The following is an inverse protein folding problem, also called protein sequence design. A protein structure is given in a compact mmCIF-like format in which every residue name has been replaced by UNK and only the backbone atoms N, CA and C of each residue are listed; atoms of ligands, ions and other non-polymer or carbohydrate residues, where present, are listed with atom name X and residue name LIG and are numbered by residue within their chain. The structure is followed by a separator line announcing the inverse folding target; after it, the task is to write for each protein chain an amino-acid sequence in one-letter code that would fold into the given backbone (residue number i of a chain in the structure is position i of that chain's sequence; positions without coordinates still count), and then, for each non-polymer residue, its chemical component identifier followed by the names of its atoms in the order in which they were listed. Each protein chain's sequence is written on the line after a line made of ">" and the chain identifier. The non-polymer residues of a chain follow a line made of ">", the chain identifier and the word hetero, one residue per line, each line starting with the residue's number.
data_IF_472233627375
#
_entry.id   IF_472233627375
#
_cell.length_a   1.000
_cell.length_b   1.000
_cell.length_c   1.000
_cell.angle_alpha   90.00
_cell.angle_beta   90.00
_cell.angle_gamma   90.00
#
_symmetry.space_group_name_H-M   'P 1'
#
loop_
_entity.id
_entity.type
_entity.pdbx_description
1 polymer ?
#
# COMPACT_ATOMS: atom_id res chain seq x y z
N UNK A 1 -36.47 -21.90 -44.60
CA UNK A 1 -36.73 -21.31 -42.93
C UNK A 1 -35.66 -21.64 -41.95
N UNK A 2 -34.89 -20.65 -41.49
CA UNK A 2 -33.73 -20.74 -40.43
C UNK A 2 -34.33 -21.40 -39.44
N UNK A 3 -33.43 -22.63 -39.14
CA UNK A 3 -34.11 -23.31 -37.70
C UNK A 3 -33.30 -22.62 -36.51
N UNK A 4 -33.68 -21.84 -35.73
CA UNK A 4 -33.51 -21.20 -34.48
C UNK A 4 -32.41 -22.19 -33.78
N UNK A 5 -31.46 -21.50 -33.42
CA UNK A 5 -30.18 -22.41 -32.57
C UNK A 5 -30.61 -22.42 -31.08
N UNK A 6 -30.73 -23.21 -30.66
CA UNK A 6 -30.80 -23.76 -28.95
C UNK A 6 -29.65 -23.23 -28.20
N UNK A 7 -30.18 -22.28 -27.43
CA UNK A 7 -29.63 -21.61 -25.84
C UNK A 7 -29.13 -22.61 -25.67
N UNK A 8 -27.69 -22.73 -24.95
CA UNK A 8 -27.06 -23.46 -24.51
C UNK A 8 -27.36 -23.46 -22.82
N UNK A 9 -27.75 -23.89 -22.18
CA UNK A 9 -28.53 -24.41 -20.82
C UNK A 9 -27.33 -24.29 -19.97
N UNK A 10 -27.01 -23.55 -18.84
CA UNK A 10 -26.43 -23.33 -18.05
C UNK A 10 -26.12 -24.31 -16.94
N UNK A 11 -24.98 -24.97 -17.14
CA UNK A 11 -24.42 -26.28 -15.92
C UNK A 11 -24.85 -26.01 -14.83
N UNK A 12 -24.96 -27.53 -14.38
CA UNK A 12 -25.38 -26.69 -12.69
C UNK A 12 -23.94 -27.19 -11.86
N UNK A 13 -22.91 -26.39 -11.57
CA UNK A 13 -21.89 -26.48 -10.96
C UNK A 13 -22.16 -26.88 -9.49
N UNK A 14 -21.51 -28.06 -9.20
CA UNK A 14 -21.79 -29.01 -7.75
C UNK A 14 -22.15 -30.35 -7.81
N UNK A 15 -22.70 -31.47 -6.68
CA UNK A 15 -23.12 -32.59 -6.93
C UNK A 15 -24.79 -32.59 -7.19
N UNK A 16 -24.87 -33.35 -8.54
CA UNK A 16 -26.56 -33.41 -9.03
C UNK A 16 -27.31 -34.28 -8.21
N UNK A 17 -26.92 -35.38 -7.04
CA UNK A 17 -27.34 -35.98 -6.53
C UNK A 17 -28.05 -35.67 -4.95
N UNK A 18 -29.00 -35.52 -4.70
CA UNK A 18 -29.90 -34.90 -3.99
C UNK A 18 -29.06 -35.38 -2.55
N UNK A 19 -29.55 -37.23 -2.43
CA UNK A 19 -28.27 -37.75 -1.51
C UNK A 19 -27.06 -37.38 -0.90
N UNK A 20 -26.33 -36.86 -1.86
CA UNK A 20 -24.65 -36.82 -1.44
C UNK A 20 -24.63 -35.34 -0.97
N UNK A 21 -25.61 -34.23 -1.79
CA UNK A 21 -25.67 -32.98 -1.11
C UNK A 21 -26.27 -32.65 -0.28
N UNK A 22 -26.73 -33.76 0.76
CA UNK A 22 -27.62 -33.62 1.46
C UNK A 22 -26.36 -34.02 2.94
N UNK A 23 -25.74 -35.33 2.41
CA UNK A 23 -24.61 -35.89 3.09
C UNK A 23 -23.25 -35.15 3.53
N UNK A 24 -22.79 -34.02 2.24
CA UNK A 24 -21.99 -33.00 2.77
C UNK A 24 -22.40 -31.83 3.28
N UNK A 25 -23.69 -31.42 3.00
CA UNK A 25 -24.57 -30.40 4.51
C UNK A 25 -24.22 -30.95 5.29
N UNK A 26 -24.60 -32.30 6.11
CA UNK A 26 -24.12 -32.52 7.11
C UNK A 26 -22.94 -33.07 7.84
N UNK A 27 -22.17 -33.21 7.01
CA UNK A 27 -20.55 -33.36 7.22
C UNK A 27 -19.88 -31.96 7.44
N UNK A 28 -20.70 -31.00 7.00
CA UNK A 28 -20.28 -29.31 6.82
C UNK A 28 -20.72 -28.73 8.57
N UNK A 29 -22.25 -29.46 8.78
CA UNK A 29 -22.78 -28.88 9.88
C UNK A 29 -22.24 -29.76 11.55
N UNK A 30 -22.32 -31.06 10.99
CA UNK A 30 -21.80 -31.83 12.20
C UNK A 30 -20.39 -30.98 12.91
N UNK A 31 -20.04 -29.88 12.58
CA UNK A 31 -18.69 -29.46 13.11
C UNK A 31 -18.56 -28.16 13.57
N UNK A 32 -20.00 -27.82 13.10
CA UNK A 32 -20.87 -26.23 13.61
C UNK A 32 -21.43 -26.12 14.10
N UNK A 33 -22.16 -27.06 14.81
CA UNK A 33 -23.25 -27.15 15.54
C UNK A 33 -22.53 -27.27 17.47
N UNK A 34 -22.98 -26.90 18.10
CA UNK A 34 -22.66 -26.90 19.79
C UNK A 34 -22.71 -28.72 20.17
N UNK A 35 -22.25 -29.77 19.35
CA UNK A 35 -22.11 -30.82 19.50
C UNK A 35 -20.98 -30.79 20.44
N UNK A 36 -21.38 -32.37 21.95
CA UNK A 36 -20.16 -32.05 22.72
C UNK A 36 -18.91 -32.96 22.06
N UNK A 37 -18.20 -33.21 22.75
CA UNK A 37 -16.51 -33.53 22.39
C UNK A 37 -17.31 -34.80 22.32
N UNK A 38 -16.46 -35.75 21.13
CA UNK A 38 -16.64 -36.93 20.37
C UNK A 38 -16.67 -37.94 21.70
N UNK A 39 -15.14 -37.72 22.73
CA UNK A 39 -14.25 -38.25 23.53
C UNK A 39 -14.20 -37.11 24.46
N UNK A 40 -14.64 -37.60 25.65
CA UNK A 40 -14.27 -36.80 26.79
C UNK A 40 -13.01 -36.61 27.16
N UNK A 41 -12.05 -37.89 27.24
CA UNK A 41 -10.96 -37.39 28.05
C UNK A 41 -9.65 -36.87 26.48
N UNK A 42 -10.20 -36.88 25.40
CA UNK A 42 -9.18 -36.52 24.61
C UNK A 42 -9.15 -35.49 24.41
N UNK A 43 -7.95 -34.84 24.83
CA UNK A 43 -7.62 -33.08 24.44
C UNK A 43 -6.77 -33.13 23.06
N UNK A 44 -7.34 -32.72 22.48
CA UNK A 44 -7.59 -32.25 20.74
C UNK A 44 -6.07 -31.27 20.62
N UNK A 45 -4.69 -32.16 19.89
CA UNK A 45 -4.11 -31.30 19.95
C UNK A 45 -4.55 -29.85 18.62
N UNK A 46 -3.84 -28.48 19.10
CA UNK A 46 -3.76 -27.68 18.34
C UNK A 46 -3.52 -27.99 16.24
N UNK A 47 -4.60 -27.28 15.54
CA UNK A 47 -3.99 -27.81 14.10
C UNK A 47 -2.99 -27.24 14.01
N UNK A 48 -1.89 -26.51 14.26
CA UNK A 48 -0.49 -26.11 13.54
C UNK A 48 0.02 -27.29 14.34
N UNK A 49 -0.02 -27.62 15.84
CA UNK A 49 0.87 -29.00 16.27
C UNK A 49 0.53 -30.55 15.29
N UNK A 50 -0.70 -30.41 14.55
CA UNK A 50 -1.08 -31.49 13.60
C UNK A 50 -0.43 -31.37 12.35
N UNK A 51 0.11 -29.96 11.76
CA UNK A 51 0.52 -29.61 10.84
C UNK A 51 2.05 -29.95 11.07
N UNK A 52 2.65 -29.28 12.11
CA UNK A 52 4.25 -29.70 12.14
C UNK A 52 4.59 -31.17 12.11
N UNK A 53 3.35 -31.72 13.00
CA UNK A 53 3.92 -33.62 13.09
C UNK A 53 3.61 -34.43 11.92
N UNK A 54 2.45 -33.69 10.69
CA UNK A 54 2.93 -34.26 9.39
C UNK A 54 3.82 -33.82 8.49
N UNK A 55 4.22 -32.77 9.04
CA UNK A 55 5.61 -32.24 8.63
C UNK A 55 6.57 -33.37 9.01
N UNK A 56 7.12 -33.15 9.98
CA UNK A 56 7.95 -33.95 10.97
C UNK A 56 7.90 -35.31 10.62
N UNK A 57 6.60 -36.25 10.40
CA UNK A 57 6.45 -37.80 9.89
C UNK A 57 6.86 -37.64 8.69
N UNK A 58 6.47 -36.85 7.60
CA UNK A 58 6.82 -36.51 6.03
C UNK A 58 8.82 -36.81 5.62
N UNK A 59 8.96 -35.66 6.73
CA UNK A 59 10.42 -35.87 6.78
C UNK A 59 11.45 -37.02 7.12
N UNK A 60 10.95 -37.30 8.55
CA UNK A 60 11.07 -39.05 8.99
C UNK A 60 10.95 -40.27 8.03
N UNK A 61 10.03 -40.18 7.30
CA UNK A 61 9.36 -40.81 6.12
C UNK A 61 10.38 -40.21 4.40
N UNK A 62 11.54 -39.56 4.59
CA UNK A 62 12.18 -39.28 3.01
C UNK A 62 11.20 -38.42 2.33
N UNK A 63 10.06 -37.91 2.82
CA UNK A 63 9.05 -37.69 1.93
C UNK A 63 9.89 -35.75 1.54
N UNK A 64 10.70 -35.50 0.61
CA UNK A 64 11.28 -34.48 0.29
C UNK A 64 9.43 -33.55 -0.24
N UNK A 65 9.29 -32.87 1.48
CA UNK A 65 8.38 -31.74 0.75
C UNK A 65 8.34 -30.76 -0.37
N UNK A 66 7.86 -30.78 -1.21
CA UNK A 66 8.10 -30.00 -2.47
C UNK A 66 7.62 -28.52 -1.59
N UNK A 67 8.22 -27.95 -0.67
CA UNK A 67 8.53 -26.50 -0.60
C UNK A 67 7.92 -26.06 -1.80
N UNK A 68 6.75 -25.48 -1.71
CA UNK A 68 5.93 -25.18 -3.10
C UNK A 68 7.23 -23.47 -3.15
N UNK A 69 8.19 -23.92 -4.11
CA UNK A 69 8.52 -22.83 -4.36
C UNK A 69 7.41 -21.37 -4.79
N UNK A 70 7.39 -21.04 -3.83
CA UNK A 70 6.42 -19.77 -3.88
C UNK A 70 7.22 -18.73 -5.39
N UNK A 71 7.36 -18.81 -6.56
CA UNK A 71 7.77 -18.29 -7.49
C UNK A 71 8.44 -19.23 -8.56
N UNK A 72 8.13 -20.70 -8.90
CA UNK A 72 8.58 -21.77 -9.53
C UNK A 72 7.55 -22.06 -10.91
N UNK A 73 6.46 -21.94 -10.37
CA UNK A 73 4.95 -22.16 -11.19
C UNK A 73 5.54 -21.70 -12.31
N UNK A 74 6.11 -20.42 -13.01
CA UNK A 74 6.10 -20.07 -13.85
C UNK A 74 7.39 -20.39 -14.67
N UNK A 75 8.13 -21.26 -14.18
CA UNK A 75 9.02 -21.85 -15.51
C UNK A 75 8.10 -22.70 -16.02
N UNK A 76 8.11 -22.45 -17.02
CA UNK A 76 7.94 -23.56 -18.33
C UNK A 76 8.57 -24.70 -18.21
N UNK A 77 8.00 -26.40 -18.45
CA UNK A 77 8.62 -27.34 -18.36
C UNK A 77 9.56 -27.24 -19.54
N UNK A 78 11.27 -27.04 -19.45
CA UNK A 78 11.78 -26.86 -20.98
C UNK A 78 11.59 -27.99 -21.49
N UNK A 79 11.32 -28.40 -22.20
CA UNK A 79 11.12 -29.06 -23.60
C UNK A 79 12.21 -28.28 -24.49
N UNK A 80 13.13 -29.18 -24.31
CA UNK A 80 14.34 -28.71 -25.27
C UNK A 80 14.30 -27.19 -26.35
N UNK A 81 14.84 -26.34 -25.91
CA UNK A 81 15.77 -25.58 -27.17
C UNK A 81 16.20 -23.77 -25.90
N UNK A 82 16.71 -24.04 -25.92
CA UNK A 82 17.60 -22.83 -25.65
C UNK A 82 17.36 -21.40 -26.49
N UNK A 83 16.29 -21.18 -26.12
CA UNK A 83 15.95 -19.72 -27.21
C UNK A 83 15.47 -18.92 -26.33
N UNK A 84 16.32 -17.79 -26.06
CA UNK A 84 15.40 -16.27 -25.24
C UNK A 84 15.36 -15.79 -24.00
N UNK A 85 16.20 -16.47 -22.92
CA UNK A 85 16.55 -15.54 -22.15
C UNK A 85 16.97 -14.32 -22.30
N UNK A 86 16.71 -13.22 -23.34
CA UNK A 86 17.52 -11.96 -23.64
C UNK A 86 16.65 -11.06 -24.14
N UNK A 87 15.30 -11.51 -23.38
CA UNK A 87 14.11 -9.87 -22.69
C UNK A 87 14.01 -9.50 -21.71
N UNK A 88 15.13 -9.30 -20.70
CA UNK A 88 14.67 -8.36 -19.67
C UNK A 88 16.02 -7.74 -18.93
N UNK A 89 16.99 -8.73 -18.86
CA UNK A 89 18.25 -7.92 -18.70
C UNK A 89 19.01 -7.65 -20.02
N UNK A 90 18.99 -6.29 -19.73
CA UNK A 90 19.84 -5.41 -20.75
C UNK A 90 21.26 -5.79 -20.13
N UNK A 91 22.13 -6.90 -20.93
CA UNK A 91 23.83 -6.68 -20.75
C UNK A 91 24.07 -5.95 -20.08
N UNK A 92 24.13 -5.94 -18.49
CA UNK A 92 25.23 -5.42 -17.81
C UNK A 92 26.26 -5.98 -18.31
N UNK A 93 26.86 -5.29 -19.08
CA UNK A 93 28.29 -5.57 -19.56
C UNK A 93 29.09 -5.76 -18.10
N UNK A 94 29.72 -7.04 -17.90
CA UNK A 94 30.37 -6.93 -16.65
C UNK A 94 31.23 -5.68 -16.62
N UNK A 95 31.70 -4.99 -16.08
CA UNK A 95 32.31 -3.32 -16.09
C UNK A 95 33.73 -3.80 -15.24
N UNK A 96 34.44 -4.54 -16.05
CA UNK A 96 36.19 -4.88 -15.88
C UNK A 96 36.65 -3.92 -15.31
N UNK A 97 37.90 -3.21 -14.69
CA UNK A 97 38.72 -2.74 -15.19
C UNK A 97 39.98 -2.53 -16.17
N UNK A 98 39.98 -2.09 -16.98
CA UNK A 98 40.99 -2.31 -17.99
C UNK A 98 42.37 -2.37 -17.01
N UNK A 99 43.22 -2.84 -18.22
CA UNK A 99 45.18 -3.43 -17.38
C UNK A 99 45.70 -2.02 -17.57
N UNK A 100 45.15 -0.70 -17.92
CA UNK A 100 45.95 -0.02 -17.97
C UNK A 100 44.66 1.60 -17.18
N UNK A 101 43.84 1.29 -16.39
CA UNK A 101 43.40 2.18 -15.86
C UNK A 101 43.36 2.31 -14.30
N UNK A 102 43.51 3.49 -13.79
CA UNK A 102 43.55 3.73 -12.22
C UNK A 102 41.91 3.18 -11.65
N UNK A 103 42.06 3.32 -10.70
CA UNK A 103 41.05 2.44 -9.59
C UNK A 103 39.77 3.37 -9.97
N UNK A 104 40.58 4.99 -9.52
CA UNK A 104 39.64 6.16 -9.52
C UNK A 104 38.93 6.56 -11.01
N UNK A 105 39.99 6.41 -11.87
CA UNK A 105 39.32 6.03 -13.61
C UNK A 105 38.37 5.32 -13.80
N UNK A 106 38.59 4.33 -13.05
CA UNK A 106 37.32 2.99 -13.02
C UNK A 106 36.26 3.04 -12.29
N UNK A 107 36.47 3.48 -11.30
CA UNK A 107 34.82 4.06 -10.59
C UNK A 107 34.66 5.05 -11.09
N UNK A 108 34.95 6.23 -11.92
CA UNK A 108 34.59 7.34 -12.77
C UNK A 108 33.68 6.57 -13.93
N UNK A 109 34.36 6.01 -14.42
CA UNK A 109 33.40 5.51 -15.35
C UNK A 109 32.58 4.44 -15.30
N UNK A 110 32.56 3.60 -14.39
CA UNK A 110 31.66 2.69 -13.67
C UNK A 110 30.45 3.67 -13.50
N UNK A 111 30.72 4.56 -12.53
CA UNK A 111 29.25 5.41 -12.08
C UNK A 111 28.48 6.29 -13.58
N UNK A 112 29.63 6.78 -14.32
CA UNK A 112 28.76 7.41 -15.99
C UNK A 112 28.63 6.16 -16.49
N UNK A 113 28.95 4.73 -16.69
CA UNK A 113 27.91 3.49 -17.23
C UNK A 113 26.96 3.58 -16.12
N UNK A 114 26.47 3.37 -15.14
CA UNK A 114 25.60 3.13 -13.93
C UNK A 114 24.50 4.14 -13.97
N UNK A 115 25.09 5.63 -14.19
CA UNK A 115 24.10 6.85 -14.24
C UNK A 115 23.76 6.90 -16.11
N UNK A 116 24.31 6.49 -16.55
CA UNK A 116 23.26 6.70 -18.18
C UNK A 116 22.18 5.19 -18.57
N UNK A 117 23.17 3.81 -17.88
CA UNK A 117 21.77 2.86 -17.52
C UNK A 117 20.24 3.44 -16.29
N UNK A 118 20.71 4.44 -15.51
CA UNK A 118 19.69 4.62 -14.93
C UNK A 118 18.88 5.61 -15.82
N UNK A 119 19.39 6.57 -16.15
CA UNK A 119 18.67 7.72 -17.19
C UNK A 119 17.70 6.92 -18.03
N UNK A 120 18.68 6.31 -18.52
CA UNK A 120 18.27 5.16 -20.03
C UNK A 120 16.54 4.50 -19.21
N UNK A 121 16.93 3.68 -18.30
CA UNK A 121 15.26 2.90 -17.57
C UNK A 121 14.31 4.12 -17.40
N UNK A 122 14.84 5.12 -16.80
CA UNK A 122 13.78 5.83 -16.18
C UNK A 122 13.05 6.71 -17.60
N UNK A 123 14.07 6.68 -18.76
CA UNK A 123 13.62 7.48 -20.02
C UNK A 123 12.33 6.11 -20.46
N UNK A 124 12.84 5.12 -20.82
CA UNK A 124 11.95 3.56 -20.95
C UNK A 124 11.07 3.68 -20.38
N UNK A 125 10.57 3.75 -18.97
CA UNK A 125 9.58 3.92 -17.99
C UNK A 125 8.82 5.40 -18.27
N UNK A 126 9.01 6.16 -18.38
CA UNK A 126 8.58 7.34 -18.86
C UNK A 126 7.59 7.05 -19.84
N UNK A 127 8.32 6.77 -21.11
CA UNK A 127 7.59 7.23 -22.24
C UNK A 127 6.79 5.71 -22.38
N UNK A 128 6.91 4.93 -22.15
CA UNK A 128 6.87 3.12 -22.36
C UNK A 128 7.04 2.80 -23.75
N UNK A 129 8.87 2.76 -23.43
CA UNK A 129 9.06 2.59 -24.69
C UNK A 129 10.70 1.70 -24.58
N UNK A 130 11.49 0.68 -25.19
CA UNK A 130 12.19 -0.32 -25.51
C UNK A 130 13.82 0.77 -26.29
N UNK A 131 14.85 1.48 -25.50
CA UNK A 131 15.66 1.81 -26.26
C UNK A 131 17.32 0.61 -26.48
N UNK A 132 17.17 0.10 -27.68
CA UNK A 132 17.85 -0.45 -27.94
C UNK A 132 19.20 -0.08 -28.92
N UNK A 133 20.38 0.11 -27.60
CA UNK A 133 21.71 0.06 -28.38
C UNK A 133 22.57 -0.72 -28.99
N UNK A 134 22.80 -0.49 -30.88
CA UNK A 134 23.83 -1.32 -31.36
C UNK A 134 25.02 -1.45 -30.98
N UNK A 135 25.75 -2.74 -30.37
CA UNK A 135 26.76 -2.52 -30.07
C UNK A 135 27.80 -1.88 -30.18
N UNK A 136 27.88 -2.66 -31.74
CA UNK A 136 28.88 -1.68 -32.54
C UNK A 136 29.06 -0.71 -33.95
N UNK A 137 27.70 -0.53 -34.29
CA UNK A 137 27.08 1.22 -34.75
C UNK A 137 27.05 2.10 -33.94
N UNK A 138 26.87 1.73 -32.61
CA UNK A 138 26.05 2.69 -31.90
C UNK A 138 24.99 3.15 -32.17
N UNK A 139 24.03 3.35 -32.90
CA UNK A 139 22.95 3.62 -33.22
C UNK A 139 21.86 3.32 -32.19
N UNK A 140 21.01 3.66 -31.87
CA UNK A 140 20.25 3.91 -30.91
C UNK A 140 18.72 3.98 -31.94
N UNK A 141 17.86 2.65 -31.77
CA UNK A 141 16.68 2.14 -32.25
C UNK A 141 15.57 2.34 -30.96
N UNK A 142 14.32 2.99 -31.48
CA UNK A 142 13.60 3.48 -30.09
C UNK A 142 12.82 2.49 -30.65
N UNK A 143 11.96 1.91 -29.46
CA UNK A 143 10.69 0.44 -29.97
C UNK A 143 9.65 1.18 -29.15
N UNK A 144 8.40 0.98 -28.83
CA UNK A 144 7.24 0.93 -28.07
C UNK A 144 7.32 -0.37 -27.71
N UNK A 145 7.15 0.06 -26.19
CA UNK A 145 7.32 -1.53 -25.57
C UNK A 145 5.72 -1.92 -25.66
N UNK A 146 5.76 -3.28 -25.94
CA UNK A 146 4.37 -3.65 -25.63
C UNK A 146 3.72 -3.30 -23.93
N UNK A 147 1.84 -3.27 -24.40
CA UNK A 147 1.58 -2.97 -23.21
C UNK A 147 1.67 -4.16 -22.53
N UNK A 148 1.93 -3.70 -21.09
CA UNK A 148 1.57 -5.04 -20.15
C UNK A 148 0.30 -5.70 -19.66
N UNK A 149 -0.20 -6.48 -19.66
CA UNK A 149 -1.57 -6.22 -19.07
C UNK A 149 -2.12 -6.02 -17.92
N UNK A 150 -0.80 -6.01 -16.84
CA UNK A 150 -0.59 -5.25 -15.40
C UNK A 150 -1.34 -3.88 -15.73
N UNK A 151 -0.21 -3.27 -16.89
CA UNK A 151 -0.06 -1.91 -16.53
C UNK A 151 -1.51 -1.01 -17.14
N UNK A 152 -2.19 -1.97 -18.32
CA UNK A 152 -3.56 -1.76 -18.96
C UNK A 152 -4.39 -2.07 -17.70
N UNK A 153 -4.97 -3.32 -16.87
CA UNK A 153 -5.35 -3.05 -15.65
C UNK A 153 -5.32 -2.09 -14.64
N UNK A 154 -4.73 -1.33 -14.27
CA UNK A 154 -4.00 -0.52 -13.42
C UNK A 154 -4.51 0.77 -14.05
N UNK A 155 -4.27 1.34 -15.09
CA UNK A 155 -4.90 2.20 -15.89
C UNK A 155 -6.57 1.92 -16.18
N UNK A 156 -7.02 0.74 -16.35
CA UNK A 156 -8.40 0.86 -16.51
C UNK A 156 -9.01 0.98 -14.93
N UNK A 157 -8.64 0.42 -13.57
CA UNK A 157 -8.89 0.41 -12.23
C UNK A 157 -8.71 2.01 -11.62
N UNK A 158 -7.86 2.88 -12.20
CA UNK A 158 -7.61 4.25 -11.69
C UNK A 158 -8.70 5.38 -13.12
N UNK A 159 -8.90 4.80 -14.03
CA UNK A 159 -9.98 5.47 -15.08
C UNK A 159 -11.54 4.95 -14.28
N UNK A 160 -11.55 3.85 -13.63
CA UNK A 160 -13.23 2.94 -13.17
C UNK A 160 -12.86 4.16 -12.23
N UNK A 161 -11.77 4.41 -11.10
CA UNK A 161 -12.12 5.17 -9.71
C UNK A 161 -12.65 6.67 -10.41
N UNK A 162 -11.89 7.37 -11.09
CA UNK A 162 -11.35 8.33 -11.83
C UNK A 162 -13.00 8.77 -12.32
N UNK A 163 -13.92 7.86 -12.76
CA UNK A 163 -14.90 8.02 -13.72
C UNK A 163 -16.35 7.14 -12.91
N UNK A 164 -16.20 6.61 -11.04
CA UNK A 164 -17.19 6.55 -10.31
C UNK A 164 -17.62 8.09 -9.27
N UNK A 165 -16.34 9.05 -9.68
CA UNK A 165 -16.68 10.28 -9.00
C UNK A 165 -17.51 10.97 -10.36
N UNK A 166 -17.60 10.88 -11.59
CA UNK A 166 -18.16 11.49 -12.73
C UNK A 166 -19.05 10.34 -13.15
N UNK A 167 -20.82 10.72 -12.72
CA UNK A 167 -21.85 9.68 -13.21
C UNK A 167 -22.04 9.71 -15.01
N UNK A 168 -20.76 9.13 -15.78
CA UNK A 168 -21.09 9.17 -17.24
C UNK A 168 -20.53 7.29 -17.44
N UNK A 169 -21.95 6.89 -17.39
CA UNK A 169 -21.57 5.29 -17.88
C UNK A 169 -21.23 5.13 -19.70
N UNK A 170 -19.55 5.37 -19.60
CA UNK A 170 -19.20 5.02 -21.00
C UNK A 170 -18.99 3.43 -20.65
N UNK A 171 -19.82 2.50 -20.53
CA UNK A 171 -19.69 0.68 -21.23
C UNK A 171 -18.68 1.17 -22.27
N UNK A 172 -17.21 0.31 -21.90
CA UNK A 172 -16.52 0.05 -22.80
C UNK A 172 -17.22 -1.56 -23.03
N UNK A 173 -17.04 -1.76 -24.58
CA UNK A 173 -17.23 -3.22 -24.63
C UNK A 173 -15.80 -3.59 -24.86
N UNK A 174 -15.26 -3.90 -23.61
CA UNK A 174 -13.64 -5.02 -23.77
C UNK A 174 -14.42 -6.26 -23.24
N UNK A 175 -14.24 -7.35 -23.43
CA UNK A 175 -14.20 -8.66 -22.55
C UNK A 175 -13.41 -8.91 -21.63
N UNK A 176 -13.56 -8.85 -20.65
CA UNK A 176 -12.40 -8.90 -19.41
C UNK A 176 -11.85 -10.43 -19.62
N UNK A 177 -10.64 -10.62 -19.90
CA UNK A 177 -9.60 -11.39 -20.36
C UNK A 177 -9.67 -12.27 -19.44
N UNK A 178 -9.75 -11.74 -18.42
CA UNK A 178 -9.50 -12.40 -17.21
C UNK A 178 -11.06 -12.90 -15.90
N UNK A 179 -11.02 -14.18 -15.71
CA UNK A 179 -12.07 -14.14 -15.02
C UNK A 179 -12.07 -13.09 -13.48
N UNK A 180 -13.01 -12.49 -13.31
CA UNK A 180 -12.68 -11.56 -11.86
C UNK A 180 -12.86 -11.76 -10.82
N UNK A 181 -12.50 -13.16 -10.29
CA UNK A 181 -11.57 -13.38 -9.12
C UNK A 181 -10.17 -13.59 -9.53
N UNK A 182 -9.51 -13.78 -10.53
CA UNK A 182 -8.09 -13.87 -10.33
C UNK A 182 -7.37 -12.77 -10.80
N UNK A 183 -8.17 -11.83 -10.90
CA UNK A 183 -7.78 -10.26 -11.42
C UNK A 183 -7.77 -9.91 -10.02
N UNK A 184 -8.58 -9.88 -9.07
CA UNK A 184 -8.55 -9.29 -7.73
C UNK A 184 -7.98 -9.73 -6.88
N UNK A 185 -7.16 -11.06 -7.36
CA UNK A 185 -5.99 -12.02 -6.36
C UNK A 185 -4.84 -11.63 -7.37
N UNK A 186 -4.72 -11.48 -8.67
CA UNK A 186 -3.23 -10.80 -8.83
C UNK A 186 -3.35 -9.43 -8.53
N UNK A 187 -4.13 -8.55 -8.46
CA UNK A 187 -4.07 -7.61 -7.88
C UNK A 187 -3.67 -7.13 -6.35
N UNK A 188 -4.16 -8.23 -5.57
CA UNK A 188 -3.98 -8.37 -3.76
C UNK A 188 -2.75 -8.47 -3.50
N UNK A 189 -2.20 -9.80 -4.46
CA UNK A 189 -1.25 -9.60 -4.72
C UNK A 189 0.09 -8.95 -4.68
N UNK A 190 -0.03 -7.91 -5.90
CA UNK A 190 0.68 -7.19 -6.50
C UNK A 190 1.13 -6.04 -5.27
N UNK A 191 -0.39 -5.29 -5.04
CA UNK A 191 -0.12 -4.60 -3.79
C UNK A 191 0.55 -4.87 -2.07
N UNK A 192 0.37 -6.29 -2.03
CA UNK A 192 1.10 -6.74 -0.75
C UNK A 192 2.53 -6.87 -1.12
N UNK A 193 2.97 -7.37 -2.61
CA UNK A 193 4.36 -7.13 -2.72
C UNK A 193 5.18 -6.10 -2.66
N UNK A 194 4.48 -5.11 -3.65
CA UNK A 194 4.94 -3.62 -3.16
C UNK A 194 4.26 -2.86 -1.83
N UNK A 195 4.16 -3.58 -1.05
CA UNK A 195 4.06 -3.18 0.55
C UNK A 195 4.62 -3.90 1.45
N UNK A 196 5.57 -5.09 0.90
CA UNK A 196 5.99 -5.83 1.24
C UNK A 196 7.61 -5.62 0.71
N UNK A 197 7.86 -4.70 -0.60
CA UNK A 197 9.05 -4.46 -0.88
C UNK A 197 9.36 -2.65 -0.20
N UNK A 198 8.27 -2.48 -0.50
CA UNK A 198 8.45 -0.84 0.95
C UNK A 198 8.53 -0.69 2.06
N UNK A 199 8.75 -2.27 2.98
CA UNK A 199 8.90 -2.89 4.26
C UNK A 199 10.16 -3.84 4.31
N UNK A 200 11.41 -3.89 3.16
CA UNK A 200 12.36 -4.77 3.54
C UNK A 200 13.33 -4.18 4.31
N UNK A 201 13.29 -2.58 3.59
CA UNK A 201 14.59 -1.74 4.73
C UNK A 201 14.21 -1.74 6.12
N UNK A 202 13.02 -2.39 6.88
CA UNK A 202 12.64 -2.09 7.92
C UNK A 202 12.83 -3.34 8.85
N UNK A 203 12.23 -4.24 8.06
CA UNK A 203 12.02 -5.20 8.95
C UNK A 203 13.02 -6.50 8.98
N UNK A 204 14.54 -6.02 8.24
CA UNK A 204 15.07 -7.19 8.18
C UNK A 204 16.82 -6.43 8.05
N UNK A 205 16.44 -5.17 8.60
CA UNK A 205 17.99 -4.91 9.38
C UNK A 205 17.90 -5.20 10.64
N UNK A 206 19.02 -6.12 11.20
CA UNK A 206 19.36 -6.79 12.70
C UNK A 206 19.05 -5.59 13.25
N UNK A 207 18.47 -5.65 14.84
CA UNK A 207 18.33 -4.82 15.92
C UNK A 207 19.44 -4.32 15.69
N UNK A 208 20.05 -2.62 15.48
CA UNK A 208 20.67 -1.87 16.11
C UNK A 208 21.21 -1.92 17.00
N UNK A 209 22.06 -3.18 17.95
CA UNK A 209 22.54 -3.00 19.02
C UNK A 209 23.94 -1.86 18.57
N UNK A 210 23.51 -0.89 19.48
CA UNK A 210 24.48 0.21 19.58
C UNK A 210 26.08 0.08 19.26
N UNK A 211 26.52 0.07 18.29
CA UNK A 211 28.20 -0.41 18.14
C UNK A 211 28.85 1.36 18.83
N UNK A 212 29.23 0.80 19.92
CA UNK A 212 30.36 2.14 20.23
C UNK A 212 31.58 2.66 19.24
N UNK A 213 31.74 3.38 19.16
CA UNK A 213 32.77 3.98 18.05
C UNK A 213 33.84 4.00 19.35
N UNK A 214 35.12 3.50 19.10
CA UNK A 214 36.17 3.67 20.06
C UNK A 214 37.35 4.88 19.06
N UNK A 215 37.32 5.80 19.32
CA UNK A 215 37.97 6.91 19.08
C UNK A 215 39.71 6.80 19.50
N UNK A 216 40.88 7.19 18.89
CA UNK A 216 42.09 7.19 19.26
C UNK A 216 41.92 8.44 20.05
N UNK A 217 43.07 8.80 20.85
CA UNK A 217 43.33 9.84 21.52
C UNK A 217 44.39 10.61 20.56
N UNK A 218 43.71 12.08 20.26
CA UNK A 218 44.36 12.95 18.47
C UNK A 218 43.68 12.74 17.47
N UNK A 219 42.24 11.65 17.30
CA UNK A 219 41.14 12.13 16.29
C UNK A 219 40.47 13.33 16.50
N UNK A 220 40.83 14.48 15.45
CA UNK A 220 39.99 15.17 15.77
C UNK A 220 38.29 15.11 14.66
N UNK A 221 37.57 15.31 15.79
CA UNK A 221 35.99 14.74 15.26
C UNK A 221 35.77 16.37 14.44
N UNK A 222 35.38 16.25 13.48
CA UNK A 222 34.72 17.27 12.43
C UNK A 222 33.51 17.28 12.72
N UNK A 223 32.96 19.03 12.94
CA UNK A 223 31.55 19.20 13.49
C UNK A 223 30.72 18.70 13.22
N UNK A 224 29.26 18.11 14.15
CA UNK A 224 28.42 17.47 13.71
C UNK A 224 27.80 17.84 12.59
N UNK A 225 27.20 17.05 11.70
CA UNK A 225 26.28 17.32 10.59
C UNK A 225 25.32 18.04 11.04
N UNK A 226 25.24 19.07 9.85
CA UNK A 226 24.39 20.17 10.07
C UNK A 226 23.39 19.99 9.73
N UNK A 227 22.19 19.67 10.31
CA UNK A 227 20.55 19.45 9.91
C UNK A 227 19.92 20.53 9.11
N UNK A 228 20.16 20.14 8.06
CA UNK A 228 20.09 21.33 6.54
C UNK A 228 18.17 21.15 6.39
N UNK A 229 17.63 19.78 6.79
CA UNK A 229 15.96 19.79 6.48
C UNK A 229 15.00 20.28 8.35
N UNK A 230 14.10 20.79 7.66
CA UNK A 230 13.90 21.56 8.75
C UNK A 230 12.49 20.44 9.02
N UNK A 231 12.59 20.24 10.46
CA UNK A 231 11.52 19.09 11.94
C UNK A 231 10.05 19.95 10.51
N UNK A 232 9.31 18.39 10.65
CA UNK A 232 7.93 18.18 9.49
C UNK A 232 6.95 19.12 10.30
N UNK A 233 7.40 19.83 11.45
CA UNK A 233 6.04 21.08 11.97
C UNK A 233 6.39 22.30 12.45
N UNK A 234 7.37 22.80 12.00
CA UNK A 234 8.11 23.73 12.48
C UNK A 234 7.35 24.83 11.44
N UNK A 235 6.93 25.80 11.77
CA UNK A 235 6.62 27.01 10.94
C UNK A 235 7.49 28.01 10.16
N UNK A 236 7.37 28.11 8.86
CA UNK A 236 7.86 29.01 7.85
C UNK A 236 8.49 30.18 8.50
N UNK A 237 7.97 31.01 9.35
CA UNK A 237 8.20 32.33 9.54
C UNK A 237 9.14 32.57 10.88
N UNK A 238 8.96 31.70 12.23
CA UNK A 238 9.56 31.83 13.12
C UNK A 238 10.89 31.16 13.48
N UNK A 239 11.39 30.26 12.36
CA UNK A 239 12.84 29.99 12.83
C UNK A 239 13.86 30.16 12.16
N UNK A 240 13.88 30.79 10.86
CA UNK A 240 15.03 31.67 9.99
C UNK A 240 14.51 32.90 9.67
N UNK A 241 15.18 34.19 9.80
CA UNK A 241 14.85 35.14 9.47
C UNK A 241 15.37 35.36 7.99
N UNK A 242 14.77 35.36 7.12
CA UNK A 242 15.22 35.82 5.70
C UNK A 242 15.30 37.58 5.75
N UNK A 243 16.13 37.82 5.18
CA UNK A 243 15.64 39.16 4.75
C UNK A 243 15.01 39.26 3.70
N UNK A 244 14.23 40.27 3.99
CA UNK A 244 12.82 40.62 2.31
C UNK A 244 11.65 39.54 2.66
N UNK A 245 11.36 39.32 4.11
CA UNK A 245 9.85 38.75 4.03
C UNK A 245 9.30 40.04 4.88
N UNK A 246 7.80 40.10 4.11
CA UNK A 246 6.86 41.15 4.92
C UNK A 246 6.19 40.68 5.96
N UNK A 247 5.92 39.33 6.77
CA UNK A 247 5.71 39.11 7.76
C UNK A 247 6.16 39.27 8.76
N UNK A 248 7.85 39.55 8.98
CA UNK A 248 8.04 39.47 10.16
C UNK A 248 8.89 41.18 10.38
N UNK A 249 8.17 41.73 9.11
CA UNK A 249 8.44 43.68 9.49
C UNK A 249 8.02 44.05 11.21
N UNK A 250 8.86 44.96 11.78
CA UNK A 250 7.69 45.24 12.75
C UNK A 250 6.55 46.37 12.57
N UNK A 251 6.76 46.92 11.16
CA UNK A 251 6.12 48.09 10.53
C UNK A 251 4.53 47.30 10.47
N UNK A 252 4.62 45.93 10.16
CA UNK A 252 3.30 45.11 9.97
C UNK A 252 2.71 44.87 11.16
N UNK A 253 3.43 44.05 12.25
CA UNK A 253 3.00 44.19 13.84
C UNK A 253 2.12 45.26 14.13
N UNK A 254 2.76 46.28 14.51
CA UNK A 254 2.01 47.83 14.76
C UNK A 254 0.85 48.19 13.83
N UNK A 255 1.05 47.79 12.65
CA UNK A 255 -0.15 48.18 11.43
C UNK A 255 -1.38 47.07 11.81
N UNK A 256 -1.20 45.74 12.10
CA UNK A 256 -2.00 44.58 12.50
C UNK A 256 -2.10 44.49 13.80
N UNK A 257 -1.95 45.23 14.57
CA UNK A 257 -2.46 45.70 16.45
C UNK A 257 -4.00 46.05 15.93
N UNK A 258 -4.53 46.88 15.17
CA UNK A 258 -6.09 47.06 15.41
C UNK A 258 -6.84 45.90 14.84
N UNK A 259 -6.68 44.77 14.56
CA UNK A 259 -7.45 43.51 14.12
C UNK A 259 -7.15 42.54 14.69
N UNK A 260 -6.59 42.41 15.84
CA UNK A 260 -7.48 41.10 16.96
C UNK A 260 -8.48 41.10 17.58
N UNK A 261 -9.15 40.27 17.00
CA UNK A 261 -10.37 39.52 18.16
C UNK A 261 -10.09 39.31 19.54
N UNK A 262 -10.21 40.15 20.33
CA UNK A 262 -10.38 40.05 21.54
C UNK A 262 -11.01 38.95 22.15
N UNK A 263 -10.66 37.83 22.75
CA UNK A 263 -11.23 37.15 23.60
C UNK A 263 -11.97 37.51 25.22
N UNK A 264 -13.03 38.03 24.87
CA UNK A 264 -13.83 37.99 26.13
C UNK A 264 -15.01 37.82 26.48
N UNK A 265 -15.50 36.41 27.24
CA UNK A 265 -16.64 36.87 27.56
C UNK A 265 -17.89 37.11 27.82
N UNK A 266 -18.69 36.86 28.14
CA UNK A 266 -20.33 37.32 28.75
C UNK A 266 -21.05 37.82 27.65
N UNK A 267 -22.69 38.27 27.97
CA UNK A 267 -23.68 37.87 26.80
C UNK A 267 -23.98 39.28 26.55
N UNK A 268 -24.83 38.82 25.45
CA UNK A 268 -26.34 38.95 24.99
C UNK A 268 -26.91 40.10 23.99
N UNK A 269 -27.64 39.43 23.08
CA UNK A 269 -28.57 39.86 22.08
C UNK A 269 -28.37 40.28 20.66
N UNK A 270 -29.24 40.04 20.26
CA UNK A 270 -28.09 40.28 18.64
C UNK A 270 -29.04 41.79 17.70
N UNK A 271 -28.62 42.20 16.46
CA UNK A 271 -29.10 42.55 15.69
C UNK A 271 -28.18 42.62 14.23
N UNK A 272 -29.06 42.22 12.96
CA UNK A 272 -29.03 42.49 11.73
C UNK A 272 -28.38 43.41 11.54
N UNK A 273 -26.96 43.34 10.27
CA UNK A 273 -27.14 43.73 8.96
C UNK A 273 -25.81 43.59 7.91
N UNK A 274 -26.49 43.48 6.89
CA UNK A 274 -26.13 43.14 5.44
C UNK A 274 -25.21 44.40 5.25
N UNK A 275 -24.07 44.06 4.47
CA UNK A 275 -23.82 44.57 2.72
C UNK A 275 -22.52 43.60 1.87
N UNK A 276 -23.35 43.77 1.20
CA UNK A 276 -22.64 44.11 -0.02
C UNK A 276 -21.53 43.10 -0.39
N UNK A 277 -21.48 42.57 -2.03
CA UNK A 277 -20.50 41.67 -2.60
C UNK A 277 -19.42 42.83 -3.28
N UNK A 278 -18.20 42.21 -3.76
CA UNK A 278 -17.93 42.57 -4.86
C UNK A 278 -16.59 41.18 -5.30
N UNK A 279 -15.94 40.84 -5.82
CA UNK A 279 -15.67 39.02 -6.59
C UNK A 279 -14.13 39.16 -6.33
N UNK A 280 -13.53 38.00 -5.54
CA UNK A 280 -12.15 37.75 -6.24
C UNK A 280 -12.16 36.26 -5.78
N UNK A 281 -10.86 35.45 -6.26
CA UNK A 281 -11.08 34.28 -7.39
C UNK A 281 -10.55 32.99 -6.15
N UNK A 282 -11.55 31.96 -6.51
CA UNK A 282 -11.42 30.59 -6.28
C UNK A 282 -10.28 29.91 -5.19
N UNK A 283 -10.60 30.36 -3.71
CA UNK A 283 -10.35 29.47 -2.66
C UNK A 283 -10.86 28.49 -2.49
N UNK A 284 -10.28 27.10 -2.34
CA UNK A 284 -11.03 25.88 -1.87
C UNK A 284 -11.51 26.27 -0.41
N UNK A 285 -12.84 25.29 -0.30
CA UNK A 285 -13.55 25.80 1.11
C UNK A 285 -12.66 25.41 2.14
N UNK A 286 -12.60 26.61 2.67
CA UNK A 286 -12.17 26.19 4.09
C UNK A 286 -13.16 25.46 5.01
N UNK A 287 -13.54 24.29 5.23
CA UNK A 287 -14.50 23.46 5.81
C UNK A 287 -14.15 23.65 7.40
N UNK A 288 -14.79 24.88 8.14
CA UNK A 288 -15.26 25.34 9.62
C UNK A 288 -15.47 24.31 10.07
N UNK A 289 -14.71 23.20 10.70
CA UNK A 289 -15.01 22.18 11.51
C UNK A 289 -15.70 22.11 12.82
N UNK A 290 -16.81 22.95 12.94
CA UNK A 290 -17.55 22.92 13.88
C UNK A 290 -18.90 21.99 13.45
N UNK A 291 -19.05 21.53 12.64
CA UNK A 291 -19.73 20.27 12.61
C UNK A 291 -20.39 19.73 13.64
N UNK A 292 -22.39 20.51 13.44
CA UNK A 292 -23.00 20.05 14.69
C UNK A 292 -22.57 18.64 14.84
N UNK A 293 -22.73 18.06 15.81
CA UNK A 293 -22.53 16.84 16.39
C UNK A 293 -23.64 16.14 16.77
N UNK A 294 -25.17 17.04 16.35
CA UNK A 294 -26.70 16.96 17.09
C UNK A 294 -27.30 16.37 15.52
N UNK A 295 -27.91 15.11 15.99
CA UNK A 295 -28.55 14.52 14.58
C UNK A 295 -28.43 13.22 14.40
N UNK A 296 -28.97 12.11 13.77
CA UNK A 296 -29.23 11.06 13.45
C UNK A 296 -27.75 10.53 13.13
N UNK A 297 -27.04 9.45 13.67
CA UNK A 297 -26.54 8.36 13.02
C UNK A 297 -25.53 8.49 11.92
N UNK A 298 -26.81 7.96 10.98
CA UNK A 298 -26.69 7.58 9.29
C UNK A 298 -26.18 8.39 8.66
N UNK A 299 -26.67 10.10 9.66
CA UNK A 299 -26.08 11.15 8.73
C UNK A 299 -25.06 11.51 8.64
N UNK A 300 -23.88 11.49 9.56
CA UNK A 300 -22.58 11.90 9.24
C UNK A 300 -21.55 10.96 8.59
N UNK A 301 -20.40 11.17 8.17
CA UNK A 301 -19.94 10.88 7.44
C UNK A 301 -19.13 8.93 7.94
N UNK A 302 -18.75 8.09 7.27
CA UNK A 302 -18.56 6.71 7.95
C UNK A 302 -17.41 6.77 9.08
N UNK A 303 -16.61 7.78 8.40
CA UNK A 303 -15.47 7.53 9.66
C UNK A 303 -15.57 8.39 11.18
N UNK A 304 -16.75 9.39 11.25
CA UNK A 304 -16.91 9.79 12.72
C UNK A 304 -18.32 8.74 12.92
N UNK A 305 -18.85 8.10 12.24
CA UNK A 305 -19.63 7.11 12.77
C UNK A 305 -18.53 6.04 13.66
N UNK A 306 -17.37 5.61 13.08
CA UNK A 306 -17.03 4.49 13.42
C UNK A 306 -16.06 4.74 14.91
N UNK A 307 -15.51 6.06 14.67
CA UNK A 307 -15.13 6.64 15.73
C UNK A 307 -16.68 6.90 16.80
N UNK A 308 -16.94 7.35 16.85
CA UNK A 308 -19.07 7.22 17.84
C UNK A 308 -19.01 5.86 18.43
N UNK A 309 -19.10 4.65 17.71
CA UNK A 309 -19.33 3.28 17.62
C UNK A 309 -18.57 3.27 18.72
N UNK A 310 -16.95 3.25 18.38
CA UNK A 310 -15.91 2.69 19.17
C UNK A 310 -16.06 3.31 20.77
N UNK A 311 -16.17 4.76 20.73
CA UNK A 311 -16.19 5.64 22.24
C UNK A 311 -17.39 4.71 22.77
N UNK A 312 -18.59 4.39 22.26
CA UNK A 312 -19.83 3.79 23.07
C UNK A 312 -19.32 2.15 23.62
N UNK A 313 -18.78 1.29 22.64
CA UNK A 313 -18.27 0.29 23.63
C UNK A 313 -16.82 0.48 24.27
N UNK A 314 -16.18 1.38 23.81
CA UNK A 314 -15.38 1.70 25.18
C UNK A 314 -15.72 1.83 26.32
N UNK A 315 -17.07 2.94 26.45
CA UNK A 315 -18.06 3.27 27.79
C UNK A 315 -18.73 2.33 28.55
N UNK A 316 -19.27 1.51 27.43
CA UNK A 316 -19.95 0.11 27.57
C UNK A 316 -19.08 -0.79 28.21
N UNK A 317 -18.02 -1.05 28.14
CA UNK A 317 -17.05 -1.98 29.03
C UNK A 317 -16.64 -1.40 30.14
N UNK A 318 -16.11 -0.56 30.29
CA UNK A 318 -16.32 0.41 31.44
C UNK A 318 -16.97 0.59 32.77
N UNK A 319 -17.96 0.76 32.30
CA UNK A 319 -19.64 0.61 32.78
C UNK A 319 -19.64 -0.77 33.34
N UNK A 320 -19.57 -1.82 32.30
CA UNK A 320 -19.35 -3.14 32.89
C UNK A 320 -18.33 -3.61 34.08
N UNK A 321 -17.19 -2.66 33.80
CA UNK A 321 -15.73 -3.19 34.78
C UNK A 321 -16.54 -2.46 36.44
N UNK A 322 -17.15 -1.34 36.01
CA UNK A 322 -17.23 -0.38 37.10
C UNK A 322 -18.19 -1.16 38.21
N UNK A 323 -19.49 -1.76 37.24
CA UNK A 323 -20.35 -2.43 37.78
C UNK A 323 -20.07 -3.79 38.57
N UNK A 324 -18.73 -4.95 37.81
CA UNK A 324 -18.30 -5.71 38.46
C UNK A 324 -17.69 -5.79 39.58
N UNK A 325 -17.05 -4.73 39.90
CA UNK A 325 -15.76 -3.95 40.62
C UNK A 325 -16.54 -3.26 41.95
N UNK A 326 -18.45 -2.51 41.58
CA UNK A 326 -19.38 -2.63 42.29
C UNK A 326 -20.11 -3.55 43.40
N UNK A 327 -20.13 -4.69 42.05
CA UNK A 327 -20.73 -5.87 42.77
C UNK A 327 -19.36 -7.01 44.06
N UNK A 328 -18.08 -6.76 43.95
CA UNK A 328 -16.76 -7.00 44.48
C UNK A 328 -17.18 -6.74 45.61
N UNK A 329 -17.11 -4.95 45.85
CA UNK A 329 -16.98 -4.62 46.92
C UNK A 329 -18.29 -4.75 48.04
N UNK A 330 -19.57 -5.38 47.47
CA UNK A 330 -20.79 -4.80 47.98
C UNK A 330 -20.83 -6.91 48.53
N UNK A 331 -19.82 -7.87 48.63
CA UNK A 331 -19.76 -9.34 49.18
C UNK A 331 -18.50 -9.07 50.02
#
# INVERSE_FOLDING_TARGET
>A
MARARKIPVRKHHGIRDPLKQQEQREKKLSKVTNNPPSKTDEQHVSFKFKQFQQLSDGARAGKKLRLCEIGKEDKPKSSGKALDIQRASKNTRNIKQFANETDTDYLRRVNRITSASVREAQYEAKYGVNVIRNPKTGEITVQKRPKNEIDELLKQKQKEQRNAGRRVRKKTNQKPTMDAKTSKELIKRAFKEAKEEKSPDDENSPIVEYKRDTFAFGDIVHAPPALKTRPRKANKDDTTARPGRKSNLLLKSLLDSSQQPYDTADAHSPISAKPVATPTPKKSPKISLKMQMKGKRKDLPIGMRSMLETEREKMVLLYRKLKEQKAEKST
#
